data_IF_962748286781
#
_entry.id   IF_962748286781
#
_cell.length_a   1.000
_cell.length_b   1.000
_cell.length_c   1.000
_cell.angle_alpha   90.00
_cell.angle_beta   90.00
_cell.angle_gamma   90.00
#
_symmetry.space_group_name_H-M   'P 1'
#
loop_
_entity.id
_entity.type
_entity.pdbx_description
1 polymer ?
#
# COMPACT_ATOMS: atom_id res chain seq x y z
N UNK A 1 29.96 -42.43 30.21
CA UNK A 1 29.85 -41.27 29.60
C UNK A 1 28.48 -41.01 29.09
N UNK A 2 27.67 -40.37 29.62
CA UNK A 2 26.09 -39.97 29.24
C UNK A 2 25.95 -38.89 28.18
N UNK A 3 25.83 -38.74 27.03
CA UNK A 3 25.25 -37.68 26.12
C UNK A 3 24.07 -37.16 26.23
N UNK A 4 23.93 -35.72 27.02
CA UNK A 4 22.93 -35.09 26.94
C UNK A 4 21.66 -35.60 25.76
N UNK A 5 20.58 -35.44 26.13
CA UNK A 5 19.54 -35.78 25.39
C UNK A 5 19.08 -34.05 24.83
N UNK A 6 19.39 -33.92 23.69
CA UNK A 6 19.24 -33.00 23.17
C UNK A 6 17.71 -32.83 23.03
N UNK A 7 16.93 -31.99 24.05
CA UNK A 7 15.68 -31.63 24.04
C UNK A 7 15.51 -30.32 22.73
N UNK A 8 15.15 -31.20 21.61
CA UNK A 8 14.67 -29.94 20.20
C UNK A 8 13.64 -29.31 20.84
N UNK A 9 13.75 -28.42 20.88
CA UNK A 9 12.69 -27.16 21.35
C UNK A 9 11.77 -26.73 20.22
N UNK A 10 10.93 -27.65 20.22
CA UNK A 10 9.78 -27.15 19.20
C UNK A 10 10.02 -25.48 19.29
N UNK A 11 10.35 -24.95 17.58
CA UNK A 11 9.90 -23.59 17.71
C UNK A 11 8.54 -23.63 18.19
N UNK A 12 7.63 -21.77 18.51
CA UNK A 12 6.66 -22.15 19.03
C UNK A 12 5.83 -21.86 17.89
N UNK A 13 4.73 -22.58 17.25
CA UNK A 13 3.54 -22.57 16.09
C UNK A 13 2.50 -22.08 16.60
N UNK A 14 2.52 -21.42 15.71
CA UNK A 14 0.92 -20.38 15.79
C UNK A 14 -0.53 -21.24 15.04
N UNK A 15 -0.98 -22.21 15.77
CA UNK A 15 -2.21 -22.37 15.00
C UNK A 15 -2.94 -21.50 13.93
N UNK A 16 -3.13 -21.43 12.75
CA UNK A 16 -3.58 -20.62 11.92
C UNK A 16 -4.40 -21.75 10.88
N UNK A 17 -5.03 -21.18 9.88
CA UNK A 17 -5.68 -21.72 8.94
C UNK A 17 -5.46 -21.46 7.44
N UNK A 18 -5.79 -22.42 5.88
CA UNK A 18 -5.82 -22.16 5.23
C UNK A 18 -7.36 -21.78 4.81
N UNK A 19 -7.46 -20.58 4.09
CA UNK A 19 -8.74 -19.89 3.98
C UNK A 19 -9.10 -18.64 2.87
N UNK A 20 -9.85 -19.07 1.93
CA UNK A 20 -10.50 -18.33 0.94
C UNK A 20 -11.17 -17.17 1.72
N UNK A 21 -11.04 -15.73 1.59
CA UNK A 21 -12.17 -14.75 1.84
C UNK A 21 -13.12 -14.16 1.04
N UNK A 22 -13.82 -15.18 1.14
CA UNK A 22 -15.48 -14.53 0.43
C UNK A 22 -15.94 -13.41 0.87
N UNK A 23 -16.34 -11.98 0.25
CA UNK A 23 -16.84 -11.13 0.14
C UNK A 23 -18.27 -10.89 -0.50
N UNK A 24 -19.21 -10.59 0.79
CA UNK A 24 -20.28 -10.31 0.69
C UNK A 24 -20.93 -9.69 -1.07
N UNK A 25 -20.08 -9.21 -1.38
CA UNK A 25 -20.05 -8.78 -2.91
C UNK A 25 -19.79 -9.98 -3.80
N UNK A 26 -19.65 -11.11 -3.29
CA UNK A 26 -19.48 -12.18 -4.20
C UNK A 26 -18.57 -12.69 -5.06
N UNK A 27 -17.64 -12.19 -4.38
CA UNK A 27 -16.35 -12.28 -4.70
C UNK A 27 -15.28 -13.05 -3.96
N UNK A 28 -14.34 -13.63 -4.31
CA UNK A 28 -13.10 -13.93 -3.36
C UNK A 28 -12.22 -13.08 -3.63
N UNK A 29 -11.29 -12.54 -2.37
CA UNK A 29 -10.26 -12.20 -2.72
C UNK A 29 -9.07 -12.69 -2.86
N UNK A 30 -8.05 -12.15 -4.25
CA UNK A 30 -7.40 -12.74 -4.65
C UNK A 30 -6.22 -12.25 -4.63
N UNK A 31 -4.66 -12.69 -4.56
CA UNK A 31 -3.54 -12.05 -4.68
C UNK A 31 -3.07 -12.91 -5.98
N UNK A 32 -2.33 -11.92 -7.03
CA UNK A 32 -1.74 -12.74 -8.49
C UNK A 32 -0.16 -12.73 -7.59
N UNK A 33 0.38 -13.14 -9.02
CA UNK A 33 2.07 -13.10 -8.41
C UNK A 33 2.45 -11.89 -9.20
N UNK A 34 1.96 -10.74 -9.37
CA UNK A 34 2.73 -9.88 -9.76
C UNK A 34 2.70 -8.35 -8.82
N UNK A 35 1.68 -9.16 -7.27
CA UNK A 35 1.70 -8.48 -6.40
C UNK A 35 -0.21 -7.75 -6.26
N UNK A 36 -0.55 -7.34 -7.24
CA UNK A 36 -1.92 -7.49 -7.73
C UNK A 36 -2.91 -8.27 -6.77
N UNK A 37 -4.39 -6.89 -5.78
CA UNK A 37 -5.26 -7.48 -5.31
C UNK A 37 -6.15 -7.48 -5.96
N UNK A 38 -6.85 -8.53 -5.54
CA UNK A 38 -8.43 -7.80 -7.01
C UNK A 38 -9.29 -9.37 -6.25
N UNK A 39 -10.65 -9.37 -6.98
CA UNK A 39 -11.98 -9.60 -6.39
C UNK A 39 -12.24 -10.97 -7.43
N UNK A 40 -12.02 -12.40 -7.30
CA UNK A 40 -12.40 -13.16 -8.47
C UNK A 40 -13.40 -13.67 -8.19
N UNK A 41 -14.45 -14.39 -9.06
CA UNK A 41 -15.24 -15.22 -9.09
C UNK A 41 -15.19 -17.02 -9.21
N UNK A 42 -14.04 -17.02 -9.57
CA UNK A 42 -13.32 -18.38 -9.77
C UNK A 42 -13.10 -19.23 -8.25
N UNK A 43 -13.84 -19.96 -8.07
CA UNK A 43 -13.90 -20.51 -6.89
C UNK A 43 -12.72 -21.82 -6.71
N UNK A 44 -11.61 -22.21 -7.80
CA UNK A 44 -10.64 -22.73 -8.20
C UNK A 44 -9.51 -22.33 -8.14
N UNK A 45 -9.39 -20.68 -8.31
CA UNK A 45 -8.37 -20.33 -8.23
C UNK A 45 -7.67 -20.51 -6.98
N UNK A 46 -6.14 -20.69 -7.25
CA UNK A 46 -4.94 -20.91 -6.37
C UNK A 46 -4.68 -19.84 -5.41
N UNK A 47 -5.30 -18.96 -6.47
CA UNK A 47 -4.60 -17.09 -5.75
C UNK A 47 -5.27 -16.88 -4.87
N UNK A 48 -6.95 -17.20 -4.81
CA UNK A 48 -7.43 -16.68 -3.51
C UNK A 48 -7.15 -17.69 -2.34
N UNK A 49 -6.79 -18.41 -2.26
CA UNK A 49 -5.88 -18.91 -0.98
C UNK A 49 -4.81 -17.99 0.12
N UNK A 50 -5.20 -18.04 1.08
CA UNK A 50 -4.56 -17.14 2.42
C UNK A 50 -4.16 -18.34 3.45
N UNK A 51 -3.39 -17.85 3.93
CA UNK A 51 -2.76 -18.22 5.31
C UNK A 51 -3.33 -17.09 6.55
N UNK A 52 -4.09 -17.57 7.08
CA UNK A 52 -4.70 -16.56 8.25
C UNK A 52 -3.82 -16.97 9.72
N UNK A 53 -2.40 -16.48 9.74
CA UNK A 53 -2.13 -16.66 10.86
C UNK A 53 -2.26 -15.80 11.76
N UNK A 54 -2.35 -16.38 13.29
CA UNK A 54 -2.74 -15.24 14.62
C UNK A 54 -1.71 -14.53 15.07
N UNK A 55 -1.42 -13.41 14.88
CA UNK A 55 -0.24 -13.11 15.50
C UNK A 55 -0.65 -12.13 16.98
N UNK A 56 -1.64 -11.89 17.17
CA UNK A 56 -2.08 -11.64 18.58
C UNK A 56 -3.49 -11.96 18.65
N UNK A 57 -4.22 -11.59 19.75
CA UNK A 57 -5.70 -11.55 20.10
C UNK A 57 -6.51 -11.10 19.56
N UNK A 58 -7.39 -11.68 18.61
CA UNK A 58 -8.18 -11.15 17.38
C UNK A 58 -7.15 -9.83 16.00
N UNK A 59 -5.56 -10.63 16.01
CA UNK A 59 -5.10 -10.03 15.28
C UNK A 59 -4.48 -11.09 14.44
N UNK A 60 -4.73 -11.05 13.25
CA UNK A 60 -4.01 -11.97 11.92
C UNK A 60 -3.15 -11.21 11.12
N UNK A 61 -2.08 -12.04 10.72
CA UNK A 61 -1.55 -11.74 9.16
C UNK A 61 -1.98 -12.28 8.20
N UNK A 62 -2.61 -11.73 6.87
CA UNK A 62 -2.85 -12.62 6.22
C UNK A 62 -2.08 -12.22 4.86
N UNK A 63 -1.65 -13.72 4.70
CA UNK A 63 -0.46 -14.06 3.48
C UNK A 63 -1.16 -14.84 2.08
N UNK A 64 -0.41 -14.96 0.98
CA UNK A 64 -1.32 -15.49 -0.09
C UNK A 64 -0.26 -16.43 0.07
N UNK A 65 -1.30 -17.76 0.31
CA UNK A 65 -0.68 -19.37 0.05
C UNK A 65 0.38 -19.55 -1.10
N UNK A 66 0.37 -19.20 -2.59
CA UNK A 66 0.90 -19.36 -3.54
C UNK A 66 2.22 -18.37 -3.73
N UNK A 67 1.93 -17.05 -3.46
CA UNK A 67 2.62 -16.11 -3.56
C UNK A 67 3.82 -15.84 -2.28
N UNK A 68 3.04 -16.12 -1.31
CA UNK A 68 4.23 -15.77 0.08
C UNK A 68 4.22 -14.61 0.62
N UNK A 69 3.41 -13.57 0.13
CA UNK A 69 3.82 -12.50 0.38
C UNK A 69 2.19 -12.32 1.01
N UNK A 70 2.49 -10.94 1.90
CA UNK A 70 1.78 -10.49 3.28
C UNK A 70 0.90 -9.40 2.69
N UNK A 71 -0.45 -9.16 2.97
CA UNK A 71 -1.38 -7.81 2.31
C UNK A 71 -0.78 -6.87 3.61
N UNK A 72 -0.63 -5.45 3.03
CA UNK A 72 -0.62 -5.04 4.36
C UNK A 72 -1.48 -3.29 3.67
N UNK A 73 -1.51 -2.79 4.50
CA UNK A 73 -2.67 -1.46 4.33
C UNK A 73 -1.24 0.13 4.95
N UNK A 74 -1.10 0.52 3.85
CA UNK A 74 -0.30 1.65 4.39
C UNK A 74 -0.99 3.03 5.00
N UNK A 75 -0.78 3.95 4.86
CA UNK A 75 -0.87 5.06 6.11
C UNK A 75 -1.33 6.28 4.93
N UNK A 76 -1.57 6.34 3.84
CA UNK A 76 -2.82 6.55 2.95
C UNK A 76 -4.20 5.73 3.23
N UNK A 77 -3.99 4.12 3.07
CA UNK A 77 -5.19 3.19 3.81
C UNK A 77 -5.36 2.80 1.94
N UNK A 78 -4.20 2.96 1.09
CA UNK A 78 -4.23 1.68 0.27
C UNK A 78 -3.95 0.79 0.86
N UNK A 79 -3.98 -0.70 0.20
CA UNK A 79 -3.46 -2.09 0.53
C UNK A 79 -2.87 -2.15 -0.93
N UNK A 80 -1.85 -3.47 -0.10
CA UNK A 80 -0.44 -3.54 -0.89
C UNK A 80 0.11 -5.26 -0.36
N UNK A 81 1.21 -5.16 -1.18
CA UNK A 81 1.88 -6.35 -1.00
C UNK A 81 3.28 -6.35 -0.94
N UNK A 82 3.73 -7.31 0.58
CA UNK A 82 4.75 -7.05 1.20
C UNK A 82 5.26 -8.52 1.47
N UNK A 83 6.97 -9.06 1.26
CA UNK A 83 7.59 -9.80 1.28
C UNK A 83 7.97 -10.04 2.53
N UNK A 84 8.39 -9.37 3.50
CA UNK A 84 8.59 -8.75 4.86
C UNK A 84 7.41 -8.73 5.44
N UNK A 85 6.62 -8.88 6.67
CA UNK A 85 5.78 -9.00 7.65
C UNK A 85 6.13 -7.78 8.17
N UNK A 86 5.28 -6.74 8.60
CA UNK A 86 5.19 -5.73 9.50
C UNK A 86 4.48 -4.73 10.02
N UNK A 87 4.54 -4.23 10.72
CA UNK A 87 3.16 -3.59 11.52
C UNK A 87 1.85 -2.97 10.35
N UNK A 88 2.12 -2.95 9.79
CA UNK A 88 1.44 -2.80 8.48
C UNK A 88 0.31 -4.06 7.88
N UNK A 89 1.08 -5.39 8.03
CA UNK A 89 0.50 -6.59 7.92
C UNK A 89 -0.83 -6.96 9.06
N UNK A 90 -0.35 -5.93 9.98
CA UNK A 90 -1.57 -6.35 11.16
C UNK A 90 -2.74 -6.10 10.87
N UNK A 91 -3.79 -7.00 10.78
CA UNK A 91 -5.11 -7.12 10.75
C UNK A 91 -6.02 -7.82 12.03
N UNK A 92 -6.77 -6.37 12.78
CA UNK A 92 -7.50 -6.87 13.44
C UNK A 92 -8.69 -7.23 13.09
N UNK A 93 -9.54 -8.54 13.34
CA UNK A 93 -10.44 -9.26 12.80
C UNK A 93 -11.74 -9.38 14.19
N UNK A 94 -12.69 -8.94 13.43
CA UNK A 94 -13.81 -9.02 14.28
C UNK A 94 -15.06 -9.25 13.35
N UNK A 95 -15.98 -9.53 14.28
CA UNK A 95 -17.45 -10.27 13.87
C UNK A 95 -18.31 -9.07 13.55
N UNK A 96 -18.97 -9.12 12.69
CA UNK A 96 -20.08 -8.13 12.60
C UNK A 96 -21.49 -8.73 12.39
N UNK A 97 -22.50 -8.61 13.14
CA UNK A 97 -23.78 -9.11 13.23
C UNK A 97 -24.13 -10.58 13.39
N UNK A 98 -23.28 -11.01 13.73
CA UNK A 98 -23.06 -12.16 13.76
C UNK A 98 -22.47 -13.76 12.87
N UNK A 99 -22.10 -12.04 11.95
CA UNK A 99 -22.52 -13.69 10.64
C UNK A 99 -21.52 -13.24 9.80
N UNK A 100 -20.74 -11.82 9.38
CA UNK A 100 -19.34 -11.62 8.64
C UNK A 100 -18.36 -11.36 9.16
N UNK A 101 -16.88 -11.70 8.96
CA UNK A 101 -15.93 -10.93 9.11
C UNK A 101 -15.14 -9.89 8.48
N UNK A 102 -14.72 -8.71 10.05
CA UNK A 102 -14.39 -7.73 9.51
C UNK A 102 -12.98 -7.62 9.73
N UNK A 103 -11.86 -7.08 8.09
CA UNK A 103 -10.29 -6.56 8.69
C UNK A 103 -9.97 -5.46 9.00
N UNK A 104 -9.62 -5.12 10.22
CA UNK A 104 -9.22 -3.30 10.39
C UNK A 104 -7.99 -3.50 10.09
N UNK A 105 -7.11 -1.92 9.48
CA UNK A 105 -6.11 -1.96 10.30
C UNK A 105 -5.55 -2.16 11.49
N UNK A 106 -4.51 -2.55 12.00
CA UNK A 106 -4.06 -1.89 13.70
C UNK A 106 -3.32 -0.47 13.99
N UNK A 107 -2.88 -0.16 12.81
CA UNK A 107 -2.51 0.81 12.38
C UNK A 107 -3.25 2.80 12.32
N UNK A 108 -3.87 2.26 11.07
CA UNK A 108 -4.75 3.57 10.72
C UNK A 108 -6.15 3.85 10.54
N UNK A 109 -6.33 5.17 11.54
CA UNK A 109 -8.06 5.35 11.48
C UNK A 109 -8.12 6.67 11.22
N UNK A 110 -9.02 6.73 10.64
CA UNK A 110 -9.88 8.23 10.86
C UNK A 110 -9.81 9.28 12.19
N UNK A 111 -8.22 10.47 12.27
CA UNK A 111 -8.11 10.76 13.14
C UNK A 111 -8.96 11.19 13.84
N UNK A 112 -10.06 11.69 13.33
CA UNK A 112 -10.82 13.05 14.26
C UNK A 112 -12.29 12.00 14.65
N UNK A 113 -12.88 10.75 14.38
CA UNK A 113 -13.97 10.24 14.37
C UNK A 113 -13.22 9.03 15.11
N UNK A 114 -11.79 8.69 15.25
CA UNK A 114 -11.56 7.22 15.74
C UNK A 114 -11.92 6.11 14.61
N UNK A 115 -12.18 6.19 14.06
CA UNK A 115 -12.97 5.21 12.61
C UNK A 115 -11.96 4.37 11.75
N UNK A 116 -11.86 3.03 12.50
CA UNK A 116 -10.82 2.22 11.63
C UNK A 116 -11.34 2.16 10.24
N UNK A 117 -9.73 1.47 9.42
CA UNK A 117 -10.04 1.82 8.29
C UNK A 117 -9.74 -0.12 7.61
N UNK A 118 -10.62 -0.06 6.98
CA UNK A 118 -11.01 -2.18 6.47
C UNK A 118 -10.63 -2.56 5.59
N UNK A 119 -10.24 -3.46 4.96
CA UNK A 119 -9.99 -4.32 4.07
C UNK A 119 -11.50 -4.48 3.45
N UNK A 120 -11.65 -4.14 1.94
CA UNK A 120 -12.80 -4.55 1.50
C UNK A 120 -12.39 -4.47 -0.23
N UNK A 121 -13.55 -5.13 -0.84
CA UNK A 121 -13.77 -4.79 -2.04
C UNK A 121 -15.36 -4.52 -2.34
N UNK A 122 -15.60 -3.76 -3.54
CA UNK A 122 -16.62 -2.75 -3.97
C UNK A 122 -17.31 -3.70 -4.78
N UNK A 123 -18.06 -3.53 -5.62
CA UNK A 123 -19.70 -4.60 -6.28
C UNK A 123 -18.93 -5.22 -7.91
N UNK A 124 -17.61 -4.26 -8.27
CA UNK A 124 -17.45 -4.69 -9.49
C UNK A 124 -16.00 -5.67 -9.13
N UNK A 125 -15.90 -5.84 -8.03
CA UNK A 125 -14.73 -7.01 -7.62
C UNK A 125 -13.17 -6.47 -7.79
N UNK A 126 -13.55 -5.27 -7.32
CA UNK A 126 -11.75 -4.11 -7.21
C UNK A 126 -12.04 -3.83 -5.62
N UNK A 127 -10.65 -4.04 -5.22
CA UNK A 127 -10.14 -3.65 -4.10
C UNK A 127 -10.01 -2.07 -3.62
N UNK A 128 -10.83 -1.83 -2.45
CA UNK A 128 -10.96 -0.70 -1.85
C UNK A 128 -9.89 0.36 -0.91
N UNK A 129 -9.48 1.38 -1.75
CA UNK A 129 -8.59 2.04 -0.40
C UNK A 129 -8.94 2.19 1.38
N UNK A 130 -8.90 1.49 2.19
CA UNK A 130 -9.70 1.12 3.46
C UNK A 130 -10.02 2.21 4.14
N UNK A 131 -9.79 3.94 3.65
CA UNK A 131 -10.51 4.63 4.52
C UNK A 131 -11.89 4.99 3.66
N UNK A 132 -12.17 4.35 2.70
CA UNK A 132 -12.98 4.75 1.95
C UNK A 132 -14.08 3.25 2.80
N UNK A 133 -13.66 2.17 2.89
CA UNK A 133 -14.33 1.20 3.39
C UNK A 133 -14.98 1.71 4.44
N UNK A 134 -16.21 0.94 5.17
CA UNK A 134 -16.92 1.27 6.42
C UNK A 134 -16.95 0.03 7.32
N UNK A 135 -17.45 -0.41 8.44
CA UNK A 135 -17.77 -1.42 8.84
C UNK A 135 -18.96 -1.97 8.61
N UNK A 136 -20.05 -1.03 8.49
CA UNK A 136 -21.60 -1.29 8.00
C UNK A 136 -22.03 -1.40 6.74
N UNK A 137 -21.06 -1.91 5.85
CA UNK A 137 -21.36 -2.04 4.39
C UNK A 137 -20.37 -3.36 4.47
N UNK A 138 -21.30 -4.15 3.11
CA UNK A 138 -20.77 -5.29 2.41
C UNK A 138 -19.58 -5.15 1.78
N UNK A 139 -19.14 -3.88 1.54
CA UNK A 139 -17.17 -3.79 1.12
C UNK A 139 -16.61 -4.28 2.18
N UNK A 140 -17.07 -4.33 3.45
CA UNK A 140 -16.02 -4.86 4.35
C UNK A 140 -16.38 -6.42 4.98
N UNK A 141 -17.29 -6.47 4.36
CA UNK A 141 -18.07 -7.77 5.11
C UNK A 141 -17.18 -8.94 4.36
N UNK A 142 -16.70 -9.91 4.96
CA UNK A 142 -16.09 -11.04 4.79
C UNK A 142 -16.67 -12.54 5.36
N UNK A 143 -16.96 -13.83 4.43
CA UNK A 143 -16.99 -15.23 4.94
C UNK A 143 -15.79 -16.16 4.73
N UNK A 144 -15.34 -16.35 5.77
CA UNK A 144 -13.59 -17.11 5.68
C UNK A 144 -14.27 -18.57 5.42
N UNK A 145 -14.16 -18.86 4.08
CA UNK A 145 -14.64 -20.78 3.96
C UNK A 145 -13.07 -21.13 3.69
N UNK A 146 -13.23 -21.84 4.93
CA UNK A 146 -11.89 -22.74 5.54
C UNK A 146 -11.68 -23.75 4.84
N UNK A 147 -10.43 -24.08 4.68
CA UNK A 147 -9.85 -25.37 3.85
C UNK A 147 -9.89 -26.16 4.59
N UNK A 148 -7.86 -25.35 5.53
CA UNK A 148 -7.46 -26.35 6.58
C UNK A 148 -6.94 -25.88 7.54
N UNK A 149 -6.50 -26.72 8.48
CA UNK A 149 -5.89 -26.16 9.91
C UNK A 149 -4.32 -26.03 9.64
N UNK A 150 -3.71 -25.26 9.75
CA UNK A 150 -1.94 -25.09 9.20
C UNK A 150 -1.03 -24.87 10.79
N UNK A 151 -0.21 -25.50 10.82
CA UNK A 151 0.58 -24.60 11.96
C UNK A 151 1.97 -23.81 11.22
N UNK A 152 2.31 -22.83 11.75
CA UNK A 152 3.02 -21.59 11.19
C UNK A 152 3.87 -21.64 11.93
N UNK A 153 5.38 -20.90 11.35
CA UNK A 153 6.00 -20.16 12.79
C UNK A 153 5.78 -19.00 12.84
N UNK A 154 6.09 -18.39 14.12
CA UNK A 154 5.80 -16.51 13.96
C UNK A 154 6.75 -16.21 13.19
N UNK A 155 6.07 -15.07 12.47
CA UNK A 155 6.29 -14.35 11.18
C UNK A 155 7.59 -13.55 12.07
N UNK A 156 8.70 -13.13 11.59
CA UNK A 156 9.42 -12.06 12.17
C UNK A 156 8.95 -10.81 11.97
N UNK A 157 8.88 -9.95 12.58
CA UNK A 157 8.60 -8.28 12.41
C UNK A 157 9.69 -7.28 12.32
N UNK A 158 9.31 -7.14 11.31
CA UNK A 158 10.29 -6.25 10.50
C UNK A 158 9.93 -4.58 10.71
N UNK A 159 10.95 -3.65 10.86
CA UNK A 159 10.12 -2.55 11.26
C UNK A 159 9.92 -1.51 10.10
N UNK A 160 9.30 -0.78 10.05
CA UNK A 160 9.05 0.16 9.11
C UNK A 160 10.47 1.05 8.93
N UNK A 161 11.07 0.95 7.81
CA UNK A 161 12.23 1.94 7.43
C UNK A 161 11.59 2.94 6.71
N UNK A 162 11.59 4.21 7.49
CA UNK A 162 10.98 5.22 7.00
C UNK A 162 12.20 6.04 6.42
N UNK A 163 12.93 5.89 5.17
CA UNK A 163 14.14 5.99 4.55
C UNK A 163 13.37 7.53 4.27
N UNK A 164 14.24 8.51 4.49
CA UNK A 164 14.28 9.48 4.10
C UNK A 164 14.94 9.73 2.60
N UNK A 165 14.19 9.85 1.77
CA UNK A 165 14.74 10.31 0.29
C UNK A 165 15.25 11.94 0.49
N UNK A 166 17.29 11.30 0.89
CA UNK A 166 17.54 12.64 0.22
C UNK A 166 18.46 11.98 -0.35
N UNK A 167 19.60 13.26 -1.04
CA UNK A 167 20.81 13.13 -1.90
C UNK A 167 20.74 12.15 -3.12
N UNK A 168 21.86 12.49 -4.17
CA UNK A 168 22.72 13.39 -4.12
C UNK A 168 22.36 14.25 -5.40
N UNK A 169 22.50 15.47 -5.24
CA UNK A 169 22.80 16.45 -6.48
C UNK A 169 23.53 17.56 -6.21
N UNK A 170 25.03 17.78 -5.70
CA UNK A 170 26.32 18.63 -5.00
C UNK A 170 27.45 18.16 -4.95
N UNK A 171 28.31 18.10 -5.98
CA UNK A 171 29.84 18.54 -6.21
C UNK A 171 29.76 19.37 -7.96
N UNK A 172 30.00 20.47 -7.81
CA UNK A 172 31.09 20.54 -7.45
C UNK A 172 31.46 22.41 -6.64
N UNK A 173 32.40 22.49 -6.04
CA UNK A 173 33.17 23.66 -5.85
C UNK A 173 34.00 24.61 -6.37
N UNK A 174 33.70 25.91 -6.64
CA UNK A 174 34.71 26.99 -6.70
C UNK A 174 35.46 27.46 -7.63
N UNK A 175 35.06 28.19 -8.31
CA UNK A 175 35.48 29.23 -9.39
C UNK A 175 37.53 29.82 -8.89
N UNK A 176 37.83 30.30 -9.69
CA UNK A 176 38.85 31.54 -8.98
C UNK A 176 38.88 32.53 -10.44
N UNK A 177 39.46 33.62 -10.13
CA UNK A 177 38.69 34.96 -10.97
C UNK A 177 39.42 35.59 -12.37
N UNK A 178 38.88 36.29 -13.29
CA UNK A 178 39.19 37.05 -13.82
C UNK A 178 40.62 37.46 -14.23
N UNK A 179 40.95 37.71 -15.69
CA UNK A 179 42.21 38.83 -15.80
C UNK A 179 41.79 39.24 -17.21
N UNK A 180 41.78 40.59 -17.86
CA UNK A 180 41.64 41.11 -19.30
C UNK A 180 42.19 41.38 -20.02
N UNK A 181 42.52 41.52 -21.28
CA UNK A 181 43.34 41.77 -21.97
C UNK A 181 42.32 41.59 -23.57
N UNK A 182 42.59 42.97 -24.08
CA UNK A 182 42.12 43.07 -25.92
C UNK A 182 43.08 42.11 -27.14
N UNK A 183 42.30 41.86 -27.92
CA UNK A 183 41.73 42.57 -28.83
C UNK A 183 41.07 41.28 -30.11
N UNK A 184 40.74 41.33 -31.03
CA UNK A 184 40.83 42.17 -32.40
C UNK A 184 39.39 42.31 -33.06
N UNK A 185 39.31 42.83 -34.09
CA UNK A 185 38.04 43.27 -35.80
C UNK A 185 38.24 41.60 -36.14
N UNK A 186 37.26 41.42 -36.61
CA UNK A 186 36.36 41.49 -38.39
C UNK A 186 35.24 41.73 -38.70
N UNK A 187 34.81 42.21 -39.32
CA UNK A 187 33.66 42.59 -40.22
C UNK A 187 32.66 41.20 -40.57
N UNK A 188 31.67 41.35 -40.35
CA UNK A 188 30.40 41.97 -42.02
C UNK A 188 29.17 42.44 -41.54
N UNK A 189 28.80 43.61 -42.41
CA UNK A 189 27.65 44.41 -42.05
C UNK A 189 26.27 43.90 -43.09
N UNK A 190 25.00 43.41 -42.28
CA UNK A 190 23.95 44.10 -43.27
C UNK A 190 23.04 44.49 -42.61
N UNK A 191 22.44 45.28 -43.02
CA UNK A 191 21.62 46.61 -42.79
C UNK A 191 20.50 46.69 -43.30
N UNK A 192 19.41 47.66 -42.24
CA UNK A 192 18.34 47.67 -42.04
C UNK A 192 17.06 46.66 -42.29
N UNK A 193 15.97 46.78 -41.72
CA UNK A 193 15.33 48.24 -41.16
C UNK A 193 14.27 48.35 -39.86
N UNK A 194 13.88 48.91 -39.37
CA UNK A 194 12.71 49.36 -38.54
C UNK A 194 11.22 49.45 -38.97
N UNK A 195 10.55 49.01 -37.98
CA UNK A 195 9.09 49.41 -37.37
C UNK A 195 8.67 49.14 -36.31
N UNK A 196 8.92 49.74 -34.93
CA UNK A 196 8.00 49.75 -33.97
C UNK A 196 5.95 50.18 -34.60
N UNK A 197 5.31 49.56 -33.43
CA UNK A 197 4.31 50.29 -33.20
C UNK A 197 3.63 49.32 -31.74
N UNK A 198 3.05 49.89 -31.74
CA UNK A 198 2.53 49.87 -29.93
C UNK A 198 0.84 50.56 -29.67
N UNK A 199 -0.15 49.61 -29.70
CA UNK A 199 -1.27 50.02 -29.62
C UNK A 199 -1.77 48.63 -28.39
N UNK A 200 -2.26 48.22 -27.18
CA UNK A 200 -2.70 48.87 -26.38
C UNK A 200 -4.36 49.19 -25.68
N UNK A 201 -5.02 48.32 -25.52
CA UNK A 201 -6.63 48.87 -24.55
C UNK A 201 -7.65 48.98 -25.36
N UNK A 202 -8.94 48.35 -24.88
CA UNK A 202 -9.28 48.89 -23.15
C UNK A 202 -10.44 47.56 -23.16
N UNK A 203 -10.91 47.45 -22.22
CA UNK A 203 -12.17 47.05 -21.58
C UNK A 203 -12.90 48.33 -21.21
N UNK A 204 -14.64 48.16 -21.20
CA UNK A 204 -14.96 48.31 -19.22
C UNK A 204 -16.22 47.26 -19.23
N UNK A 205 -16.37 47.64 -17.99
CA UNK A 205 -17.54 47.05 -16.92
C UNK A 205 -18.81 47.42 -16.79
N UNK A 206 -19.70 46.85 -16.36
CA UNK A 206 -20.85 46.66 -15.69
C UNK A 206 -22.45 47.04 -16.74
N UNK A 207 -23.50 46.71 -16.63
CA UNK A 207 -24.27 46.42 -14.84
C UNK A 207 -25.54 45.85 -15.49
N UNK A 208 -25.93 45.41 -14.64
CA UNK A 208 -27.55 45.22 -13.40
C UNK A 208 -28.18 44.60 -14.80
N UNK A 209 -29.24 43.84 -14.39
CA UNK A 209 -30.44 43.53 -14.12
C UNK A 209 -30.79 42.47 -13.49
#
# INVERSE_FOLDING_TARGET
SIKPWHHSTCKPQLKGIVTRLYSQHGYYLQMQPDGTMDGTRDEGSSFSQFNLIPVGLRIVAIQGAKTGLYLGMNSDGYLYTSEHFTPECKFKESVFENYYVTYSSMLYRQNQSGRSWYIGINRDGQVMKGNRVKKTKGAAHFLPKVIEVAMYKEPSLHELVNEPKEKEKERDKESPARKTVKTSEERHEITFSIKNCRKEKKAPKADAS
#
